data_IF_804389934566
#
_entry.id   IF_804389934566
#
_cell.length_a   1.000
_cell.length_b   1.000
_cell.length_c   1.000
_cell.angle_alpha   90.00
_cell.angle_beta   90.00
_cell.angle_gamma   90.00
#
_symmetry.space_group_name_H-M   'P 1'
#
loop_
_entity.id
_entity.type
_entity.pdbx_description
1 polymer ?
#
# COMPACT_ATOMS: atom_id res chain seq x y z
N UNK A 1 -15.79 10.43 12.37
CA UNK A 1 -17.04 9.14 12.17
C UNK A 1 -17.28 8.40 11.32
N UNK A 2 -16.83 8.92 9.79
CA UNK A 2 -16.88 8.34 8.41
C UNK A 2 -15.90 7.25 8.24
N UNK A 3 -15.03 6.91 9.27
CA UNK A 3 -13.94 6.29 8.91
C UNK A 3 -14.31 5.18 9.94
N UNK A 4 -14.94 4.87 11.04
CA UNK A 4 -15.96 3.56 11.50
C UNK A 4 -16.81 3.30 10.72
N UNK A 5 -17.51 4.47 9.62
CA UNK A 5 -18.40 2.99 8.84
C UNK A 5 -17.71 2.70 7.50
N UNK A 6 -16.74 2.92 6.86
CA UNK A 6 -15.94 2.00 6.29
C UNK A 6 -15.53 0.63 6.53
N UNK A 7 -15.23 0.85 7.41
CA UNK A 7 -14.88 -0.55 8.23
C UNK A 7 -16.00 -1.24 9.10
N UNK A 8 -17.33 -0.63 9.45
CA UNK A 8 -18.51 -1.04 9.62
C UNK A 8 -19.38 -1.96 8.67
N UNK A 9 -19.08 -1.55 7.55
CA UNK A 9 -19.80 -2.06 6.01
C UNK A 9 -19.03 -3.23 5.42
N UNK A 10 -17.48 -3.27 5.58
CA UNK A 10 -16.94 -4.62 5.26
C UNK A 10 -17.40 -6.03 6.71
N UNK A 11 -17.68 -5.21 7.50
CA UNK A 11 -18.12 -6.56 8.74
C UNK A 11 -19.80 -6.62 8.40
N UNK A 12 -20.36 -5.75 8.58
CA UNK A 12 -21.97 -5.76 8.26
C UNK A 12 -22.25 -7.04 6.54
N UNK A 13 -21.40 -6.74 6.13
CA UNK A 13 -21.43 -7.80 4.25
C UNK A 13 -20.95 -9.05 4.80
N UNK A 14 -19.80 -9.53 5.59
CA UNK A 14 -19.45 -10.83 5.91
C UNK A 14 -18.46 -10.95 4.47
N UNK A 15 -17.76 -10.24 3.90
CA UNK A 15 -16.70 -10.69 3.11
C UNK A 15 -15.70 -11.53 3.37
N UNK A 16 -15.76 -13.00 3.20
CA UNK A 16 -15.20 -14.17 3.51
C UNK A 16 -13.96 -14.41 2.41
N UNK A 17 -12.57 -13.87 2.58
CA UNK A 17 -11.77 -13.82 2.01
C UNK A 17 -11.55 -14.94 0.79
N UNK A 18 -11.61 -16.27 1.42
CA UNK A 18 -11.89 -17.71 0.52
C UNK A 18 -12.72 -17.43 -0.49
N UNK A 19 -13.41 -17.07 -0.62
CA UNK A 19 -14.48 -16.91 -1.77
C UNK A 19 -14.87 -15.84 -2.14
N UNK A 20 -14.39 -14.56 -1.69
CA UNK A 20 -14.47 -13.46 -2.63
C UNK A 20 -12.93 -12.43 -2.70
N UNK A 21 -11.67 -13.58 -3.24
CA UNK A 21 -10.41 -12.70 -3.25
C UNK A 21 -9.93 -11.94 -2.04
N UNK A 22 -8.62 -12.12 -1.82
CA UNK A 22 -7.92 -10.67 -1.12
C UNK A 22 -6.94 -9.74 -2.22
N UNK A 23 -7.38 -8.15 -1.65
CA UNK A 23 -7.20 -7.26 -2.54
C UNK A 23 -5.65 -7.07 -3.20
N UNK A 24 -4.57 -7.92 -2.62
CA UNK A 24 -3.02 -7.55 -2.98
C UNK A 24 -2.76 -8.80 -3.81
N UNK A 25 -3.47 -9.85 -4.39
CA UNK A 25 -3.07 -11.31 -4.70
C UNK A 25 -3.90 -11.60 -5.89
N UNK A 26 -4.76 -10.91 -6.29
CA UNK A 26 -5.24 -11.41 -7.33
C UNK A 26 -6.89 -11.09 -7.49
N UNK A 27 -7.71 -12.45 -8.40
CA UNK A 27 -8.90 -11.67 -8.61
C UNK A 27 -9.74 -11.51 -7.48
N UNK A 28 -10.66 -10.59 -7.59
CA UNK A 28 -11.75 -10.38 -6.08
C UNK A 28 -13.01 -10.29 -6.93
N UNK A 29 -13.80 -10.91 -6.08
CA UNK A 29 -15.32 -10.93 -6.81
C UNK A 29 -16.14 -9.33 -6.95
N UNK A 30 -16.87 -9.35 -8.01
CA UNK A 30 -17.50 -7.98 -8.20
C UNK A 30 -17.99 -7.86 -6.98
N UNK A 31 -18.64 -8.10 -6.06
CA UNK A 31 -19.05 -7.75 -4.77
C UNK A 31 -18.08 -6.94 -4.09
N UNK A 32 -16.71 -7.59 -3.86
CA UNK A 32 -15.75 -7.18 -3.61
C UNK A 32 -15.16 -6.03 -3.67
N UNK A 33 -15.32 -6.01 -5.47
CA UNK A 33 -14.97 -4.64 -6.23
C UNK A 33 -15.81 -3.60 -5.71
N UNK A 34 -17.13 -3.50 -6.21
CA UNK A 34 -18.30 -2.89 -5.81
C UNK A 34 -17.57 -2.28 -4.27
N UNK A 35 -17.25 -3.07 -3.10
CA UNK A 35 -17.19 -2.33 -1.96
C UNK A 35 -16.00 -1.80 -1.84
N UNK A 36 -14.69 -2.03 -2.46
CA UNK A 36 -13.65 -1.24 -2.45
C UNK A 36 -13.75 0.40 -3.26
N UNK A 37 -14.55 0.22 -4.72
CA UNK A 37 -14.92 1.60 -5.30
C UNK A 37 -15.90 2.11 -4.30
N UNK A 38 -16.78 1.83 -3.49
CA UNK A 38 -17.77 2.64 -2.74
C UNK A 38 -16.66 3.07 -1.42
N UNK A 39 -15.75 2.59 -1.17
CA UNK A 39 -14.46 2.80 -0.05
C UNK A 39 -14.06 4.49 -0.65
N UNK A 40 -13.62 4.12 -1.42
CA UNK A 40 -12.39 4.91 -2.28
C UNK A 40 -13.71 6.02 -2.75
N UNK A 41 -14.92 6.14 -3.18
CA UNK A 41 -15.48 7.32 -3.03
C UNK A 41 -15.84 7.83 -1.93
N UNK A 42 -16.40 7.75 -0.62
CA UNK A 42 -16.43 7.65 0.47
C UNK A 42 -15.52 8.78 0.95
N UNK A 43 -14.01 8.10 0.36
CA UNK A 43 -12.82 8.84 1.02
C UNK A 43 -12.73 9.93 0.68
N UNK A 44 -12.98 10.09 -0.77
CA UNK A 44 -12.37 11.27 -1.74
C UNK A 44 -13.64 12.02 -1.34
N UNK A 45 -15.35 11.97 -1.13
CA UNK A 45 -15.99 12.89 -0.41
C UNK A 45 -15.71 13.49 0.55
N UNK A 46 -14.99 12.67 1.65
CA UNK A 46 -14.46 13.13 2.74
C UNK A 46 -13.27 13.70 2.82
N UNK A 47 -12.37 13.90 1.78
CA UNK A 47 -11.06 14.24 1.81
C UNK A 47 -11.57 15.85 1.09
N UNK A 48 -12.44 16.08 0.15
CA UNK A 48 -12.94 16.99 -0.63
C UNK A 48 -13.72 17.63 0.35
N UNK A 49 -14.38 17.27 1.49
CA UNK A 49 -15.19 18.48 2.19
C UNK A 49 -14.20 18.62 3.51
N UNK A 50 -13.46 18.20 4.09
CA UNK A 50 -12.38 17.77 5.36
C UNK A 50 -11.24 18.66 5.31
N UNK A 51 -10.90 18.00 3.97
CA UNK A 51 -9.32 17.89 4.11
C UNK A 51 -8.69 16.62 4.72
N UNK A 52 -7.36 15.77 4.95
CA UNK A 52 -6.47 15.16 5.42
C UNK A 52 -6.78 15.61 7.06
N UNK A 53 -7.35 14.79 7.52
CA UNK A 53 -7.12 14.36 8.82
C UNK A 53 -7.23 13.16 9.74
N UNK A 54 -5.54 13.61 10.42
CA UNK A 54 -5.11 12.13 11.13
C UNK A 54 -5.78 11.55 12.11
N UNK A 55 -5.82 9.94 12.45
CA UNK A 55 -6.82 9.14 12.97
C UNK A 55 -5.95 8.49 13.94
N UNK A 56 -5.81 8.84 15.41
CA UNK A 56 -5.49 8.40 16.12
C UNK A 56 -5.59 6.69 15.99
N UNK A 57 -6.80 6.80 16.01
CA UNK A 57 -7.20 5.24 15.91
C UNK A 57 -6.86 3.92 14.66
N UNK A 58 -6.85 4.98 13.73
CA UNK A 58 -6.62 4.13 12.23
C UNK A 58 -5.40 4.97 11.45
N UNK A 59 -3.64 4.94 12.21
CA UNK A 59 -2.55 5.79 11.63
C UNK A 59 -2.74 5.65 10.34
N UNK A 60 -1.75 6.40 9.54
CA UNK A 60 -1.25 5.93 8.30
C UNK A 60 0.20 5.23 9.12
N UNK A 61 0.50 3.78 8.29
CA UNK A 61 1.74 3.47 8.67
C UNK A 61 2.45 3.04 7.37
N UNK A 62 3.73 3.58 7.45
CA UNK A 62 4.58 3.37 6.38
C UNK A 62 6.02 2.85 6.73
N UNK A 63 6.54 1.99 6.24
CA UNK A 63 7.88 1.23 6.60
C UNK A 63 8.88 2.12 5.66
N UNK A 64 10.00 2.88 6.41
CA UNK A 64 10.92 3.72 5.29
C UNK A 64 12.07 2.22 5.25
N UNK A 65 12.42 2.84 3.84
CA UNK A 65 13.38 2.64 3.01
C UNK A 65 14.43 3.18 3.01
N UNK A 66 16.17 3.16 3.60
CA UNK A 66 16.86 3.88 3.92
C UNK A 66 18.19 3.44 2.58
N UNK A 67 18.32 4.16 2.15
CA UNK A 67 19.72 3.96 1.43
C UNK A 67 20.79 5.37 1.85
N UNK A 68 21.93 5.20 2.11
CA UNK A 68 22.93 6.47 2.54
C UNK A 68 22.23 7.34 3.48
N UNK A 69 22.00 8.30 3.01
CA UNK A 69 20.86 9.35 3.63
C UNK A 69 19.53 9.83 3.32
N UNK A 70 19.53 8.66 2.47
CA UNK A 70 17.74 8.87 1.50
C UNK A 70 17.37 8.04 1.84
N UNK A 71 15.60 8.69 1.86
CA UNK A 71 14.70 7.83 2.07
C UNK A 71 13.57 7.40 1.19
N UNK A 72 12.95 6.61 1.65
CA UNK A 72 11.40 6.18 0.81
C UNK A 72 10.85 5.57 1.17
N UNK A 73 9.46 5.97 1.36
CA UNK A 73 8.13 5.48 2.10
C UNK A 73 7.23 4.46 1.71
N UNK A 74 7.27 3.54 1.82
CA UNK A 74 6.17 2.56 1.88
C UNK A 74 4.67 2.54 2.54
N UNK A 75 4.28 2.80 1.94
CA UNK A 75 2.28 2.46 2.37
C UNK A 75 2.07 1.23 2.63
N UNK A 76 2.23 0.84 4.30
CA UNK A 76 1.64 -0.12 5.04
C UNK A 76 0.25 -0.52 5.05
N UNK A 77 0.11 0.17 5.50
CA UNK A 77 -1.63 0.82 6.58
C UNK A 77 -2.43 1.88 5.69
N UNK A 78 -3.43 1.97 5.58
CA UNK A 78 -4.29 3.38 4.86
C UNK A 78 -3.90 3.30 3.53
N UNK A 79 -3.80 2.52 2.54
CA UNK A 79 -2.95 2.89 1.32
C UNK A 79 -4.61 3.34 0.45
N UNK A 80 -5.65 3.39 0.50
CA UNK A 80 -6.47 3.89 -0.26
C UNK A 80 -6.54 5.27 0.14
N UNK A 81 -6.08 5.85 1.68
CA UNK A 81 -6.16 7.09 1.82
C UNK A 81 -4.95 7.65 1.12
N UNK A 82 -3.68 7.19 0.97
CA UNK A 82 -2.55 7.40 0.69
C UNK A 82 -2.82 7.59 -1.11
N UNK A 83 -3.10 7.16 -1.44
CA UNK A 83 -3.70 6.89 -3.04
C UNK A 83 -4.40 8.38 -2.77
N UNK A 84 -5.70 8.68 -2.15
CA UNK A 84 -6.29 9.44 -2.03
C UNK A 84 -6.11 10.76 -2.28
N UNK A 85 -5.21 10.97 -1.23
CA UNK A 85 -4.45 12.25 -0.63
C UNK A 85 -3.27 12.17 -1.99
N UNK A 86 -2.80 11.32 -2.94
CA UNK A 86 -1.99 11.56 -3.55
C UNK A 86 -2.65 12.35 -4.82
N UNK A 87 -4.02 11.70 -5.05
CA UNK A 87 -4.86 12.24 -6.15
C UNK A 87 -5.15 13.41 -5.90
N UNK A 88 -5.33 14.34 -4.42
CA UNK A 88 -5.91 15.58 -4.18
C UNK A 88 -4.70 16.34 -4.26
N UNK A 89 -3.34 16.02 -4.71
CA UNK A 89 -2.29 16.69 -4.65
C UNK A 89 -1.67 17.62 -3.12
N UNK A 90 -1.85 16.74 -1.82
CA UNK A 90 -1.78 16.94 -0.57
C UNK A 90 -0.18 16.61 -0.51
N UNK A 91 0.38 17.25 -0.22
CA UNK A 91 1.85 17.72 -0.26
C UNK A 91 2.65 16.87 0.96
N UNK A 92 2.11 16.60 2.23
CA UNK A 92 2.57 16.21 3.28
C UNK A 92 1.42 15.05 4.22
N UNK A 93 2.02 14.30 4.28
CA UNK A 93 0.06 13.28 5.74
C UNK A 93 1.23 12.98 6.61
N UNK A 94 0.49 13.00 7.87
CA UNK A 94 1.32 12.43 9.13
C UNK A 94 0.82 11.09 8.91
N UNK A 95 1.78 10.12 9.07
CA UNK A 95 2.01 8.89 9.32
C UNK A 95 3.11 8.19 10.31
N UNK A 96 2.61 7.25 10.97
CA UNK A 96 3.85 6.25 11.77
C UNK A 96 4.34 5.59 11.07
N UNK A 97 6.04 6.04 11.22
CA UNK A 97 6.98 5.23 11.18
C UNK A 97 7.07 3.88 12.02
N UNK A 98 6.35 2.44 11.36
CA UNK A 98 6.57 1.45 11.57
C UNK A 98 7.88 0.30 11.79
N UNK A 99 8.65 0.52 11.00
CA UNK A 99 10.29 -0.13 10.90
C UNK A 99 10.96 1.16 9.85
N UNK A 100 11.98 0.72 9.84
CA UNK A 100 12.92 1.02 8.93
C UNK A 100 13.99 0.33 8.52
N UNK A 101 14.05 0.29 6.82
CA UNK A 101 14.72 -1.32 6.42
C UNK A 101 15.66 -0.65 5.75
N UNK A 102 17.30 -0.92 5.96
CA UNK A 102 18.75 -0.17 5.97
C UNK A 102 18.75 -1.01 4.56
N UNK A 103 19.57 0.00 3.77
CA UNK A 103 20.05 -1.25 2.37
C UNK A 103 21.57 -2.38 2.77
N UNK A 104 22.28 -1.50 3.76
CA UNK A 104 23.23 -1.59 3.67
C UNK A 104 23.43 -3.15 4.78
N UNK A 105 22.41 -3.05 5.69
CA UNK A 105 21.82 -4.08 6.78
C UNK A 105 21.23 -5.84 5.74
N UNK A 106 21.42 -5.64 4.70
CA UNK A 106 21.21 -6.89 4.06
C UNK A 106 21.49 -8.30 4.05
N UNK A 107 22.43 -8.67 4.86
CA UNK A 107 22.63 -9.65 5.41
C UNK A 107 22.04 -10.24 6.64
N UNK A 108 21.79 -8.80 7.27
CA UNK A 108 20.87 -8.99 8.42
C UNK A 108 19.57 -9.45 8.95
N UNK A 109 18.68 -9.13 7.49
CA UNK A 109 17.41 -9.46 6.96
C UNK A 109 16.78 -10.69 6.78
N UNK A 110 15.74 -11.00 7.39
CA UNK A 110 15.47 -11.91 8.18
C UNK A 110 15.14 -13.42 7.17
N UNK A 111 14.52 -13.23 5.77
CA UNK A 111 14.99 -13.64 4.76
C UNK A 111 16.54 -14.04 3.91
N UNK A 112 16.75 -13.31 4.22
CA UNK A 112 18.84 -13.34 3.49
C UNK A 112 19.01 -14.75 4.69
N UNK A 113 18.56 -13.81 5.83
CA UNK A 113 19.46 -14.73 7.42
C UNK A 113 18.75 -16.58 6.97
N UNK A 114 17.23 -16.45 6.41
CA UNK A 114 16.61 -17.90 6.91
C UNK A 114 16.92 -18.48 5.47
N UNK A 115 17.85 -18.27 3.95
CA UNK A 115 18.18 -18.53 2.79
C UNK A 115 17.11 -18.23 1.96
N UNK A 116 15.72 -17.85 2.16
CA UNK A 116 14.51 -17.58 1.32
C UNK A 116 15.30 -16.58 0.23
N UNK A 117 15.63 -15.66 0.62
CA UNK A 117 17.00 -14.77 -0.74
C UNK A 117 18.17 -14.95 -0.44
N UNK A 118 18.72 -14.93 -1.81
CA UNK A 118 20.47 -14.75 -1.57
C UNK A 118 20.24 -12.94 -1.44
N UNK A 119 21.17 -12.41 -0.68
CA UNK A 119 21.83 -11.17 -0.35
C UNK A 119 21.31 -9.91 -2.14
N UNK A 120 21.93 -10.48 -3.12
CA UNK A 120 21.54 -10.00 -4.13
C UNK A 120 20.18 -10.18 -4.55
N UNK A 121 19.27 -11.25 -4.62
CA UNK A 121 18.04 -10.90 -5.05
C UNK A 121 17.44 -10.74 -3.94
N UNK A 122 17.67 -10.28 -2.50
CA UNK A 122 16.81 -9.31 -1.67
C UNK A 122 17.08 -7.44 -2.19
N UNK A 123 18.53 -7.41 -2.55
CA UNK A 123 19.03 -5.93 -2.63
C UNK A 123 18.24 -5.63 -4.46
N UNK A 124 18.48 -6.31 -4.98
CA UNK A 124 17.10 -6.30 -6.40
C UNK A 124 15.67 -5.76 -5.87
N UNK A 125 14.95 -6.60 -5.27
CA UNK A 125 13.92 -6.13 -4.79
C UNK A 125 13.65 -4.70 -4.20
N UNK A 126 15.04 -4.16 -3.34
CA UNK A 126 14.91 -3.53 -2.21
C UNK A 126 15.29 -2.18 -2.98
N UNK A 127 16.18 -2.18 -4.02
CA UNK A 127 16.35 -1.19 -5.29
C UNK A 127 15.08 -0.62 -5.96
N UNK A 128 14.45 -1.56 -6.39
CA UNK A 128 13.51 -1.96 -7.29
C UNK A 128 12.23 -0.52 -6.34
N UNK A 129 12.16 -1.19 -5.71
CA UNK A 129 11.48 -0.35 -4.57
C UNK A 129 11.29 0.59 -3.80
N UNK A 130 12.60 1.27 -3.97
CA UNK A 130 13.48 2.43 -3.56
C UNK A 130 12.94 3.09 -4.99
N UNK A 131 13.37 3.05 -5.73
CA UNK A 131 13.00 3.21 -6.87
C UNK A 131 11.40 3.84 -7.64
N UNK A 132 10.90 3.30 -7.16
CA UNK A 132 9.21 3.23 -7.34
C UNK A 132 8.75 2.48 -8.61
N UNK A 133 9.89 1.41 -8.70
CA UNK A 133 9.78 1.02 -10.19
C UNK A 133 8.95 -0.03 -10.52
N UNK A 134 7.35 -0.37 -11.21
CA UNK A 134 6.80 -1.74 -10.95
C UNK A 134 7.44 -3.05 -11.14
N UNK A 135 6.91 -4.09 -10.21
CA UNK A 135 7.99 -5.53 -11.14
C UNK A 135 7.64 -5.73 -12.37
N UNK A 136 8.72 -6.77 -13.09
CA UNK A 136 8.60 -7.09 -14.41
C UNK A 136 7.54 -7.71 -14.93
N UNK A 137 6.74 -8.61 -14.08
CA UNK A 137 5.61 -9.01 -13.92
C UNK A 137 4.49 -8.23 -14.35
N UNK A 138 4.46 -6.82 -13.53
CA UNK A 138 3.16 -5.97 -13.17
C UNK A 138 3.62 -5.41 -14.85
N UNK A 139 4.94 -5.17 -15.26
CA UNK A 139 5.18 -4.25 -16.43
C UNK A 139 4.63 -5.29 -18.11
N UNK A 140 4.97 -6.30 -17.89
CA UNK A 140 4.45 -7.24 -18.79
C UNK A 140 3.03 -7.76 -18.76
N UNK A 141 1.95 -7.27 -17.48
CA UNK A 141 0.70 -7.37 -17.22
C UNK A 141 0.20 -6.00 -18.30
N UNK A 142 0.73 -4.75 -18.56
CA UNK A 142 0.10 -3.40 -18.39
C UNK A 142 0.20 -3.58 -19.78
N UNK A 143 1.25 -3.70 -20.07
CA UNK A 143 1.62 -3.93 -21.73
C UNK A 143 1.03 -4.78 -22.90
N UNK A 144 0.45 -6.22 -21.82
CA UNK A 144 -1.05 -6.92 -22.63
C UNK A 144 -2.12 -6.11 -22.51
N UNK A 145 -2.47 -5.40 -21.29
CA UNK A 145 -3.53 -5.24 -21.17
C UNK A 145 -3.51 -3.45 -21.90
N UNK A 146 -2.62 -3.00 -22.71
CA UNK A 146 -2.79 -1.28 -22.94
C UNK A 146 -2.69 -0.06 -22.02
N UNK A 147 -2.77 -0.79 -20.85
CA UNK A 147 -2.14 0.29 -19.69
C UNK A 147 -1.19 1.26 -19.26
N UNK A 148 0.10 0.59 -20.05
CA UNK A 148 1.50 0.98 -20.54
C UNK A 148 0.72 2.52 -21.09
N UNK A 149 0.85 3.67 -19.85
CA UNK A 149 1.29 5.29 -20.02
C UNK A 149 2.77 5.26 -19.33
#
# INVERSE_FOLDING_TARGET
RLWAFAGSLANRRKIVLPKHGMTDFGPVSERKLALEVQRVLVLDESLKANGFRPSARHPLEVVGLRRGGDYRWLAMRGRHRFAACAAWAIDSVDARVTKVIRREDVCTWPRVVSGAFTQQGALRVFDRLFRGQPPACGLAWARRTGDAR
#
